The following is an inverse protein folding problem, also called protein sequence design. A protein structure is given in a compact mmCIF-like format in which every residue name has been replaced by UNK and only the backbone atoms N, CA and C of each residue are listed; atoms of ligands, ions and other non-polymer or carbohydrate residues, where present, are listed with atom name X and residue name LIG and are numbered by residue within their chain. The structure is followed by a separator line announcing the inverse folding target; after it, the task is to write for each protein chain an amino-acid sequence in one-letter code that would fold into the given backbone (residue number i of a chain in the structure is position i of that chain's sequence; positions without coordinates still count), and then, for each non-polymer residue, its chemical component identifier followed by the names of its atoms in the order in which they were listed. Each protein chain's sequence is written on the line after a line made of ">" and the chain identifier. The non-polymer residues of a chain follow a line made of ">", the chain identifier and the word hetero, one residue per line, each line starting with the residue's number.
data_IF_263885681110
#
_entry.id   IF_263885681110
#
_cell.length_a   1.000
_cell.length_b   1.000
_cell.length_c   1.000
_cell.angle_alpha   90.00
_cell.angle_beta   90.00
_cell.angle_gamma   90.00
#
_symmetry.space_group_name_H-M   'P 1'
#
loop_
_entity.id
_entity.type
_entity.pdbx_description
1 polymer ?
#
# COMPACT_ATOMS: atom_id res chain seq x y z
N UNK A 1 11.40 -32.05 -9.98
CA UNK A 1 10.11 -31.49 -10.53
C UNK A 1 9.66 -30.37 -9.31
N UNK A 2 10.37 -29.07 -8.85
CA UNK A 2 10.45 -28.79 -8.06
C UNK A 2 8.85 -28.08 -7.31
N UNK A 3 8.59 -29.02 -6.09
CA UNK A 3 7.31 -28.66 -5.54
C UNK A 3 6.46 -27.11 -5.71
N UNK A 4 5.43 -26.77 -6.56
CA UNK A 4 4.98 -25.44 -7.15
C UNK A 4 4.24 -25.40 -5.13
N UNK A 5 5.47 -24.41 -4.54
CA UNK A 5 4.91 -23.84 -3.07
C UNK A 5 3.55 -22.96 -3.58
N UNK A 6 2.56 -23.71 -2.69
CA UNK A 6 1.45 -23.32 -2.61
C UNK A 6 1.78 -21.52 -1.94
N UNK A 7 0.90 -20.96 -2.99
CA UNK A 7 0.86 -19.57 -2.43
C UNK A 7 0.31 -18.92 -1.26
N UNK A 8 0.75 -17.87 -0.88
CA UNK A 8 0.27 -17.74 0.56
C UNK A 8 -0.68 -16.85 0.44
N UNK A 9 -1.84 -17.04 1.29
CA UNK A 9 -3.56 -16.38 1.14
C UNK A 9 -3.09 -14.87 0.94
N UNK A 10 -2.20 -14.37 1.43
CA UNK A 10 -1.74 -12.92 1.50
C UNK A 10 -1.36 -12.82 0.10
N UNK A 11 -0.68 -13.33 -0.23
CA UNK A 11 -0.05 -13.12 -1.61
C UNK A 11 -1.34 -13.33 -2.48
N UNK A 12 -1.92 -14.05 -2.81
CA UNK A 12 -3.04 -14.25 -3.21
C UNK A 12 -4.06 -13.00 -3.42
N UNK A 13 -4.62 -12.83 -2.30
CA UNK A 13 -5.34 -11.33 -1.75
C UNK A 13 -5.01 -10.56 -2.75
N UNK A 14 -2.83 -10.38 -2.69
CA UNK A 14 -2.48 -9.23 -3.34
C UNK A 14 -2.60 -9.00 -5.21
N UNK A 15 -2.65 -10.37 -5.01
CA UNK A 15 -2.62 -10.88 -6.73
C UNK A 15 -3.79 -10.11 -7.25
N UNK A 16 -4.93 -10.94 -6.37
CA UNK A 16 -6.43 -10.79 -6.61
C UNK A 16 -6.92 -9.13 -7.45
N UNK A 17 -6.07 -8.46 -5.98
CA UNK A 17 -6.48 -7.24 -6.01
C UNK A 17 -5.87 -5.95 -7.13
N UNK A 18 -4.24 -6.38 -7.50
CA UNK A 18 -3.58 -5.87 -8.45
C UNK A 18 -4.42 -6.07 -10.00
N UNK A 19 -4.95 -7.48 -10.16
CA UNK A 19 -5.48 -7.74 -11.54
C UNK A 19 -6.63 -6.84 -11.48
N UNK A 20 -7.21 -6.79 -10.25
CA UNK A 20 -8.58 -6.20 -10.41
C UNK A 20 -8.47 -4.44 -10.93
N UNK A 21 -7.58 -4.00 -10.16
CA UNK A 21 -6.77 -2.41 -10.60
C UNK A 21 -6.74 -2.39 -12.11
N UNK A 22 -5.54 -3.66 -12.61
CA UNK A 22 -5.41 -3.80 -13.98
C UNK A 22 -6.88 -3.84 -15.18
N UNK A 23 -7.58 -5.12 -14.96
CA UNK A 23 -8.64 -5.34 -15.29
C UNK A 23 -9.81 -3.35 -15.35
N UNK A 24 -9.87 -2.94 -14.40
CA UNK A 24 -10.58 -1.97 -14.02
C UNK A 24 -9.74 -0.66 -13.61
N UNK A 25 -8.89 -0.35 -14.72
CA UNK A 25 -7.83 1.38 -14.17
C UNK A 25 -8.91 2.34 -13.90
N UNK A 26 -9.67 2.61 -14.39
CA UNK A 26 -10.91 3.70 -13.42
C UNK A 26 -11.44 3.42 -11.97
N UNK A 27 -11.35 2.16 -11.64
CA UNK A 27 -11.81 2.08 -10.42
C UNK A 27 -10.68 1.99 -8.72
N UNK A 28 -11.45 3.15 -8.20
CA UNK A 28 -10.47 3.32 -7.03
C UNK A 28 -10.26 2.23 -5.81
N UNK A 29 -11.19 1.00 -6.18
CA UNK A 29 -10.97 0.28 -4.94
C UNK A 29 -12.71 -0.78 -5.59
N UNK A 30 -12.49 -1.95 -4.72
CA UNK A 30 -13.20 -3.36 -4.76
C UNK A 30 -14.28 -3.44 -3.28
N UNK A 31 -15.43 -4.12 -3.86
CA UNK A 31 -15.76 -5.04 -2.89
C UNK A 31 -14.72 -5.94 -2.00
N UNK A 32 -15.47 -6.76 -0.94
CA UNK A 32 -14.73 -7.30 -0.40
C UNK A 32 -15.17 -9.03 -1.13
N UNK A 33 -16.66 -8.77 -1.24
CA UNK A 33 -16.98 -9.92 -2.22
C UNK A 33 -15.72 -9.91 -4.26
N UNK A 34 -15.79 -9.28 -4.48
CA UNK A 34 -15.04 -8.67 -5.63
C UNK A 34 -13.56 -9.61 -5.86
N UNK A 35 -12.77 -8.77 -4.52
CA UNK A 35 -11.37 -9.44 -4.11
C UNK A 35 -11.41 -10.63 -3.86
N UNK A 36 -12.22 -11.89 -2.93
CA UNK A 36 -12.34 -12.73 -2.31
C UNK A 36 -12.69 -13.69 -3.44
N UNK A 37 -13.88 -13.26 -4.59
CA UNK A 37 -14.38 -14.08 -5.75
C UNK A 37 -12.67 -14.12 -6.40
N UNK A 38 -12.22 -13.32 -7.32
CA UNK A 38 -11.06 -12.99 -7.77
C UNK A 38 -10.13 -14.09 -7.11
N UNK A 39 -9.89 -13.85 -5.80
CA UNK A 39 -8.67 -14.41 -5.19
C UNK A 39 -8.98 -16.13 -5.75
N UNK A 40 -10.36 -16.52 -5.13
CA UNK A 40 -10.31 -17.93 -5.77
C UNK A 40 -10.26 -18.63 -7.19
N UNK A 41 -10.14 -17.84 -8.11
CA UNK A 41 -9.72 -17.84 -9.62
C UNK A 41 -8.35 -18.60 -9.39
N UNK A 42 -7.49 -18.48 -8.28
CA UNK A 42 -6.00 -18.98 -8.86
C UNK A 42 -5.89 -20.40 -8.50
N UNK A 43 -6.26 -20.96 -7.42
CA UNK A 43 -5.89 -22.53 -7.17
C UNK A 43 -7.07 -23.69 -7.76
N UNK A 44 -8.43 -22.80 -7.77
CA UNK A 44 -9.44 -23.88 -7.70
C UNK A 44 -10.84 -22.89 -8.54
N UNK A 45 -11.26 -22.67 -9.46
CA UNK A 45 -12.21 -21.79 -10.21
C UNK A 45 -13.35 -21.92 -9.57
N UNK A 46 -13.47 -23.62 -8.60
CA UNK A 46 -15.04 -23.61 -8.40
C UNK A 46 -15.02 -23.51 -7.21
N UNK A 47 -14.09 -23.36 -5.77
CA UNK A 47 -13.92 -23.46 -4.62
C UNK A 47 -13.34 -22.29 -4.33
N UNK A 48 -13.96 -21.15 -3.10
CA UNK A 48 -12.92 -20.26 -2.54
C UNK A 48 -12.16 -21.31 -1.76
N UNK A 49 -10.71 -20.95 -1.36
CA UNK A 49 -9.57 -21.23 -0.43
C UNK A 49 -10.07 -20.90 0.96
N UNK A 50 -10.25 -21.57 2.46
CA UNK A 50 -10.39 -21.24 3.40
C UNK A 50 -8.97 -20.35 3.87
N UNK A 51 -10.30 -19.00 4.42
CA UNK A 51 -8.53 -17.69 5.00
C UNK A 51 -8.68 -16.90 4.07
N UNK A 52 -9.22 -16.64 3.01
CA UNK A 52 -9.38 -15.72 2.17
C UNK A 52 -9.93 -14.77 2.32
N UNK A 53 -11.30 -15.00 3.12
CA UNK A 53 -12.21 -14.04 3.64
C UNK A 53 -11.35 -12.95 4.86
N UNK A 54 -11.01 -13.82 5.62
CA UNK A 54 -10.28 -13.54 6.99
C UNK A 54 -9.37 -12.31 6.33
N UNK A 55 -8.74 -12.53 4.94
CA UNK A 55 -7.57 -12.27 4.74
C UNK A 55 -8.06 -10.45 4.30
N UNK A 56 -9.06 -10.56 3.42
CA UNK A 56 -9.53 -9.40 2.88
C UNK A 56 -10.24 -8.33 4.06
N UNK A 57 -10.93 -9.09 5.02
CA UNK A 57 -11.41 -8.29 5.66
C UNK A 57 -10.78 -8.00 6.58
N UNK A 58 -9.71 -8.71 7.26
CA UNK A 58 -8.94 -8.33 8.91
C UNK A 58 -7.49 -7.93 8.44
N UNK A 59 -6.78 -9.82 8.23
CA UNK A 59 -5.20 -9.65 8.26
C UNK A 59 -4.45 -8.98 7.39
N UNK A 60 -4.90 -8.60 5.93
CA UNK A 60 -4.16 -7.68 5.00
C UNK A 60 -4.88 -6.45 5.10
N UNK A 61 -5.53 -6.25 5.77
CA UNK A 61 -6.22 -4.66 5.85
C UNK A 61 -5.18 -3.16 7.10
N UNK A 62 -4.92 -2.64 6.14
CA UNK A 62 -3.26 -1.57 7.26
C UNK A 62 -3.84 -0.65 7.69
N UNK A 63 -5.34 -0.08 7.82
CA UNK A 63 -6.51 1.26 8.67
C UNK A 63 -6.94 -0.40 9.97
N UNK A 64 -6.91 -1.57 9.75
CA UNK A 64 -7.72 -2.20 11.06
C UNK A 64 -6.52 -2.06 12.01
N UNK A 65 -6.90 -2.66 13.32
CA UNK A 65 -6.10 -3.29 14.42
C UNK A 65 -5.84 -4.65 13.64
N UNK A 66 -4.59 -4.99 14.62
CA UNK A 66 -4.20 -6.58 14.21
C UNK A 66 -4.62 -7.67 14.85
N UNK A 67 -5.00 -8.56 13.96
CA UNK A 67 -5.42 -10.07 14.93
C UNK A 67 -5.42 -11.21 13.45
N UNK A 68 -4.17 -12.18 14.01
CA UNK A 68 -3.23 -12.22 14.60
C UNK A 68 -1.97 -11.67 12.71
N UNK A 69 -2.76 -11.46 12.01
CA UNK A 69 -1.87 -11.39 11.11
C UNK A 69 -1.77 -9.68 10.60
N UNK A 70 -0.50 -9.10 10.35
CA UNK A 70 -0.19 -7.75 10.58
C UNK A 70 -0.23 -7.39 8.93
N UNK A 71 -0.61 -7.86 7.87
CA UNK A 71 0.00 -7.46 6.48
C UNK A 71 -0.48 -6.06 6.51
N UNK A 72 -0.29 -5.30 5.95
CA UNK A 72 -0.50 -4.08 5.38
C UNK A 72 -0.30 -3.72 3.29
N UNK A 73 -1.58 -5.42 3.00
CA UNK A 73 -1.65 -5.61 1.51
C UNK A 73 -2.91 -4.55 1.12
N UNK A 74 -3.80 -4.35 1.66
CA UNK A 74 -4.90 -3.95 1.53
C UNK A 74 -5.71 -2.50 2.45
N UNK A 75 -6.32 -1.51 1.77
CA UNK A 75 -6.57 -0.41 2.43
C UNK A 75 -8.45 -0.43 2.53
N UNK A 76 -8.73 -0.40 3.83
CA UNK A 76 -10.48 0.27 3.46
C UNK A 76 -10.78 1.56 3.65
N UNK A 77 -10.58 1.92 2.13
CA UNK A 77 -11.27 3.25 1.40
C UNK A 77 -12.98 3.46 2.32
N UNK A 78 -13.63 2.33 2.54
CA UNK A 78 -15.18 2.38 2.81
C UNK A 78 -15.69 1.27 3.54
N UNK A 79 -16.72 1.37 4.47
CA UNK A 79 -17.47 -0.34 4.88
C UNK A 79 -17.52 -0.93 3.81
N UNK A 80 -16.95 -2.03 3.74
CA UNK A 80 -16.89 -3.41 3.02
C UNK A 80 -16.26 -3.15 1.62
N UNK A 81 -15.43 -2.31 0.96
CA UNK A 81 -14.88 -1.67 -0.15
C UNK A 81 -13.03 -1.69 0.29
N UNK A 82 -12.34 -1.87 -0.29
CA UNK A 82 -10.81 -1.76 0.12
C UNK A 82 -9.91 -1.96 -1.76
N UNK A 83 -9.05 -1.34 -1.31
CA UNK A 83 -7.80 -1.32 -2.49
C UNK A 83 -6.58 -1.41 -2.54
N UNK A 84 -5.68 -1.88 -2.72
CA UNK A 84 -4.31 -1.89 -2.54
C UNK A 84 -3.56 -0.80 -1.44
N UNK A 85 -2.71 -1.12 -0.73
CA UNK A 85 -2.52 -0.33 0.31
C UNK A 85 -1.06 0.56 -0.82
N UNK A 86 -1.21 2.01 -0.75
CA UNK A 86 0.03 2.68 -0.93
C UNK A 86 1.16 3.24 0.29
N UNK A 87 1.97 3.60 -0.44
CA UNK A 87 2.75 4.06 0.85
C UNK A 87 2.94 4.72 1.60
N UNK A 88 2.00 6.03 0.79
CA UNK A 88 1.27 7.29 1.41
C UNK A 88 0.35 7.04 2.57
N UNK A 89 -0.42 5.62 2.35
CA UNK A 89 -1.72 5.66 3.38
C UNK A 89 -1.45 5.45 4.44
N UNK A 90 -2.23 5.93 5.70
CA UNK A 90 -2.20 5.39 7.13
C UNK A 90 -2.48 4.28 7.45
N UNK A 91 -1.36 4.26 8.43
CA UNK A 91 -1.72 2.30 8.58
C UNK A 91 -1.79 2.06 10.27
N UNK A 92 -2.48 1.35 10.95
CA UNK A 92 -2.34 1.09 12.29
C UNK A 92 -0.97 0.85 12.80
N UNK A 93 -0.57 1.48 14.08
CA UNK A 93 1.00 1.42 14.41
C UNK A 93 1.43 0.12 14.51
N UNK A 94 0.35 -1.01 15.09
CA UNK A 94 0.41 -2.35 15.10
C UNK A 94 1.10 -3.64 14.03
N UNK A 95 0.98 -2.89 13.19
CA UNK A 95 1.61 -3.14 11.44
C UNK A 95 2.51 -2.49 11.11
N UNK A 96 3.36 -1.65 11.85
CA UNK A 96 4.47 -0.63 11.26
C UNK A 96 5.50 -2.19 10.66
N UNK A 97 6.30 -1.81 9.35
CA UNK A 97 7.12 -2.91 9.28
C UNK A 97 7.01 -4.35 8.86
N UNK A 98 5.47 -4.70 8.23
CA UNK A 98 4.79 -5.67 7.83
C UNK A 98 5.26 -5.84 6.17
N UNK A 99 4.29 -6.87 5.76
CA UNK A 99 4.85 -7.26 4.34
C UNK A 99 3.17 -6.32 3.81
N UNK A 100 4.26 -5.29 2.40
CA UNK A 100 3.36 -4.83 1.73
C UNK A 100 2.98 -5.25 -0.10
N UNK A 101 3.84 -6.00 -0.21
CA UNK A 101 3.80 -6.59 -1.71
C UNK A 101 4.51 -8.49 -1.15
N UNK A 102 3.87 -9.10 -2.05
CA UNK A 102 4.59 -10.61 -2.71
C UNK A 102 5.99 -10.36 -2.26
N UNK A 103 6.35 -11.67 -2.01
CA UNK A 103 8.13 -11.44 -2.83
C UNK A 103 8.43 -12.09 -3.94
N UNK A 104 9.12 -12.03 -5.19
CA UNK A 104 8.93 -12.23 -6.32
C UNK A 104 9.16 -13.12 -6.27
N UNK A 105 9.80 -14.32 -5.36
CA UNK A 105 10.26 -15.67 -5.56
C UNK A 105 9.11 -16.61 -4.81
N UNK A 106 8.23 -15.59 -4.03
CA UNK A 106 6.51 -16.28 -3.07
C UNK A 106 5.57 -16.56 -4.10
N UNK A 107 6.09 -16.05 -5.78
CA UNK A 107 4.89 -15.69 -6.57
C UNK A 107 5.49 -16.07 -8.21
N UNK A 108 4.28 -16.97 -8.97
CA UNK A 108 4.74 -17.48 -10.20
C UNK A 108 5.13 -16.32 -10.88
N UNK A 109 6.22 -16.55 -12.09
CA UNK A 109 6.59 -15.67 -12.99
C UNK A 109 6.06 -14.39 -13.60
N UNK A 110 4.57 -15.86 -14.04
CA UNK A 110 3.64 -14.85 -15.07
C UNK A 110 3.13 -13.35 -14.42
N UNK A 111 3.22 -13.33 -12.88
CA UNK A 111 2.48 -12.50 -12.26
C UNK A 111 3.56 -11.51 -11.55
N UNK A 112 4.80 -11.80 -12.06
CA UNK A 112 6.31 -10.24 -10.81
C UNK A 112 5.87 -9.45 -11.85
N UNK A 113 5.63 -9.26 -13.00
CA UNK A 113 4.89 -8.01 -13.92
C UNK A 113 3.97 -7.39 -12.81
N UNK A 114 3.27 -7.94 -12.16
CA UNK A 114 2.65 -6.67 -11.30
C UNK A 114 3.27 -6.11 -10.03
N UNK A 115 4.36 -6.80 -9.74
CA UNK A 115 5.07 -5.65 -8.96
C UNK A 115 6.20 -4.43 -9.40
N UNK A 116 6.10 -4.56 -10.52
CA UNK A 116 6.60 -3.34 -11.78
C UNK A 116 5.16 -2.45 -11.93
N UNK A 117 4.34 -2.62 -12.02
CA UNK A 117 2.97 -2.14 -12.41
C UNK A 117 2.48 -1.55 -10.85
N UNK A 118 2.77 -2.42 -9.83
CA UNK A 118 2.33 -1.96 -8.42
C UNK A 118 2.86 -0.57 -7.92
N UNK A 119 4.15 -0.42 -8.33
CA UNK A 119 5.30 0.58 -8.20
C UNK A 119 4.85 1.48 -8.39
N UNK A 120 4.29 1.52 -9.83
CA UNK A 120 4.26 2.98 -10.84
C UNK A 120 3.15 3.52 -10.39
N UNK A 121 1.93 2.76 -10.55
CA UNK A 121 0.81 2.86 -9.57
C UNK A 121 0.25 3.70 -7.95
N UNK A 122 1.29 2.68 -7.63
CA UNK A 122 1.73 3.58 -5.92
C UNK A 122 2.11 4.70 -5.91
N UNK A 123 2.92 5.20 -6.93
CA UNK A 123 3.96 6.45 -7.29
C UNK A 123 2.69 7.63 -7.66
N UNK A 124 1.93 6.98 -8.67
CA UNK A 124 1.43 7.93 -9.69
C UNK A 124 0.59 8.89 -8.86
N UNK A 125 0.07 8.34 -7.62
CA UNK A 125 -1.58 9.51 -6.82
C UNK A 125 -0.48 9.95 -6.03
N UNK A 126 0.72 9.56 -5.52
CA UNK A 126 1.59 10.47 -4.57
C UNK A 126 1.63 11.04 -4.63
N UNK A 127 2.31 11.80 -6.67
CA UNK A 127 1.98 12.81 -7.33
C UNK A 127 1.05 13.45 -7.60
N UNK A 128 0.41 13.01 -7.95
CA UNK A 128 -1.25 13.79 -7.71
C UNK A 128 -1.35 14.51 -6.57
N UNK A 129 -1.26 14.00 -4.84
CA UNK A 129 -1.94 14.27 -3.81
C UNK A 129 -0.62 15.78 -3.95
N UNK A 130 0.60 15.76 -3.88
CA UNK A 130 1.27 16.15 -3.35
C UNK A 130 1.31 17.84 -4.35
N UNK A 131 0.86 17.45 -5.58
CA UNK A 131 0.70 18.51 -7.24
C UNK A 131 -0.90 19.06 -6.70
N UNK A 132 -1.76 18.07 -5.83
CA UNK A 132 -2.74 19.14 -5.77
C UNK A 132 -3.00 20.42 -3.94
N UNK A 133 -2.10 19.74 -3.46
CA UNK A 133 -1.42 20.17 -1.87
C UNK A 133 -0.77 21.73 -2.22
N UNK A 134 -1.43 22.91 -1.81
CA UNK A 134 -0.44 24.25 -2.52
C UNK A 134 0.94 24.53 -1.42
N UNK A 135 0.12 23.66 -0.21
CA UNK A 135 2.13 23.86 0.95
C UNK A 135 2.91 22.59 0.34
N UNK A 136 2.50 21.55 0.03
CA UNK A 136 3.62 20.69 -0.42
C UNK A 136 3.96 21.22 -1.37
N UNK A 137 3.43 21.79 -2.82
CA UNK A 137 3.94 22.42 -3.82
C UNK A 137 5.05 23.62 -3.65
N UNK A 138 4.92 24.42 -2.69
CA UNK A 138 5.75 25.11 -1.93
C UNK A 138 7.35 24.53 -1.32
N UNK A 139 7.10 23.36 -0.82
CA UNK A 139 8.07 22.68 0.06
C UNK A 139 9.70 22.81 -0.85
N UNK A 140 10.53 23.49 -0.31
CA UNK A 140 12.10 23.65 -0.70
C UNK A 140 11.73 24.99 -1.75
N UNK A 141 10.78 25.68 -1.74
CA UNK A 141 10.86 27.11 -2.67
C UNK A 141 11.71 28.11 -1.34
N UNK A 142 11.64 27.91 -0.06
CA UNK A 142 12.34 29.30 0.19
C UNK A 142 13.78 28.78 0.46
N UNK A 143 14.69 27.79 0.05
CA UNK A 143 15.65 27.25 0.17
C UNK A 143 16.72 28.34 -0.70
N UNK A 144 16.37 29.25 -1.19
CA UNK A 144 17.29 30.35 -1.92
C UNK A 144 17.47 31.34 -0.99
N UNK A 145 16.19 31.63 -0.05
CA UNK A 145 15.59 32.85 1.49
C UNK A 145 16.85 32.50 1.96
N UNK A 146 17.12 30.88 2.20
CA UNK A 146 17.94 30.63 3.57
C UNK A 146 19.46 30.48 2.71
N UNK A 147 19.66 30.10 1.76
CA UNK A 147 20.90 29.80 1.14
C UNK A 147 22.26 30.61 1.94
N UNK A 148 22.17 31.60 2.68
CA UNK A 148 23.26 32.54 3.01
C UNK A 148 22.94 32.33 4.58
N UNK A 149 22.20 32.09 5.10
CA UNK A 149 22.09 31.75 6.22
C UNK A 149 21.97 30.68 7.22
N UNK A 150 23.03 29.73 8.20
CA UNK A 150 23.13 28.77 8.53
C UNK A 150 22.04 28.89 9.55
N UNK A 151 21.86 27.27 9.84
CA UNK A 151 20.40 27.23 10.50
C UNK A 151 21.20 27.47 11.92
N UNK A 152 22.09 27.26 12.16
CA UNK A 152 22.40 27.40 14.00
C UNK A 152 23.00 28.52 14.15
N UNK A 153 23.08 29.25 13.27
CA UNK A 153 23.19 30.99 13.73
C UNK A 153 22.35 31.71 14.01
N UNK A 154 20.69 31.40 12.86
CA UNK A 154 19.84 31.71 12.96
C UNK A 154 18.82 31.52 14.74
N UNK A 155 19.34 30.32 15.18
CA UNK A 155 18.77 29.81 16.44
C UNK A 155 19.58 30.61 17.43
N UNK A 156 20.48 30.83 17.40
CA UNK A 156 21.51 31.10 18.05
C UNK A 156 20.89 32.59 18.64
N UNK A 157 20.61 33.31 17.65
CA UNK A 157 19.97 34.73 17.45
C UNK A 157 18.64 34.55 18.28
N UNK A 158 18.25 34.01 17.80
CA UNK A 158 16.82 33.59 18.43
C UNK A 158 16.56 33.62 20.18
N UNK A 159 17.53 32.77 20.48
CA UNK A 159 17.56 32.57 21.56
C UNK A 159 18.42 33.89 22.92
N UNK A 160 18.42 34.72 21.93
CA UNK A 160 19.79 35.66 22.86
C UNK A 160 18.49 37.04 22.95
N UNK A 161 18.33 36.93 24.67
CA UNK A 161 17.38 37.09 25.61
C UNK A 161 16.61 36.51 26.16
N UNK A 162 16.51 35.07 25.83
CA UNK A 162 15.87 34.74 26.85
C UNK A 162 16.57 34.27 27.90
N UNK A 163 16.83 35.27 28.97
CA UNK A 163 17.60 34.81 30.01
C UNK A 163 16.43 35.05 30.98
#
# INVERSE_FOLDING_TARGET
>A
MPIKERLKIADEVWLATAQLHQEHPEADDFSVDEIVWRAGKFEDPTAIRPGVYVHVIQHCVANRPPNPGKSRILFETSEGRRRLYRKADPFHPGRAGSKVTPEPEDIPVEYQRLLLWYKDWSERESQSQSAKDPLLRLSGSGKRLWADEPADEYVERLREGWQ
#
